data_IF_843697454857
#
_entry.id   IF_843697454857
#
_cell.length_a   1.000
_cell.length_b   1.000
_cell.length_c   1.000
_cell.angle_alpha   90.00
_cell.angle_beta   90.00
_cell.angle_gamma   90.00
#
_symmetry.space_group_name_H-M   'P 1'
#
loop_
_entity.id
_entity.type
_entity.pdbx_description
1 polymer ?
#
# COMPACT_ATOMS: atom_id res chain seq x y z
N UNK A 1 -32.27 9.31 28.31
CA UNK A 1 -33.43 9.59 28.08
C UNK A 1 -33.56 10.76 27.17
N UNK A 2 -34.26 10.15 26.05
CA UNK A 2 -35.08 10.82 24.66
C UNK A 2 -35.21 12.03 24.66
N UNK A 3 -34.87 12.59 23.53
CA UNK A 3 -35.63 13.17 22.44
C UNK A 3 -35.53 12.86 20.57
N UNK A 4 -36.58 11.90 20.02
CA UNK A 4 -36.81 11.74 18.61
C UNK A 4 -37.18 12.72 18.11
N UNK A 5 -37.25 12.72 16.79
CA UNK A 5 -37.84 13.66 15.55
C UNK A 5 -37.32 13.09 14.18
N UNK A 6 -38.00 12.29 13.55
CA UNK A 6 -39.30 11.87 13.07
C UNK A 6 -39.88 12.81 12.05
N UNK A 7 -39.64 12.66 10.84
CA UNK A 7 -40.37 13.01 9.52
C UNK A 7 -39.66 11.55 8.53
N UNK A 8 -40.40 11.03 7.43
CA UNK A 8 -41.63 11.36 6.84
C UNK A 8 -41.48 11.96 5.12
N UNK A 9 -41.85 10.80 4.50
CA UNK A 9 -42.27 11.01 2.89
C UNK A 9 -41.29 12.08 1.95
N UNK A 10 -41.30 11.01 0.53
CA UNK A 10 -42.24 11.68 -0.59
C UNK A 10 -41.82 10.29 -1.78
N UNK A 11 -42.64 10.14 -1.76
CA UNK A 11 -42.65 9.16 -3.37
C UNK A 11 -43.42 10.22 -4.39
N UNK A 12 -42.32 10.36 -5.44
CA UNK A 12 -42.36 11.29 -6.87
C UNK A 12 -42.33 10.28 -7.74
N UNK A 13 -43.72 10.19 -7.93
CA UNK A 13 -43.53 9.38 -9.26
C UNK A 13 -43.68 10.26 -10.74
N UNK A 14 -42.59 11.38 -11.22
CA UNK A 14 -42.49 12.25 -12.09
C UNK A 14 -42.86 10.92 -13.66
N UNK A 15 -43.98 11.10 -14.24
CA UNK A 15 -43.82 10.62 -15.53
C UNK A 15 -43.36 11.55 -16.90
N UNK A 16 -42.07 12.15 -16.94
CA UNK A 16 -41.72 12.31 -17.30
C UNK A 16 -40.93 11.72 -18.98
N UNK A 17 -41.52 12.13 -20.56
CA UNK A 17 -41.54 11.84 -21.30
C UNK A 17 -40.36 12.57 -22.15
N UNK A 18 -39.62 12.15 -22.62
CA UNK A 18 -38.63 12.80 -23.65
C UNK A 18 -37.07 13.04 -22.89
N UNK A 19 -36.19 12.64 -23.82
CA UNK A 19 -34.92 12.79 -23.86
C UNK A 19 -34.11 11.64 -24.10
N UNK A 20 -33.75 10.81 -25.28
CA UNK A 20 -32.54 9.83 -25.38
C UNK A 20 -31.58 11.16 -25.66
N UNK A 21 -30.28 10.59 -24.56
CA UNK A 21 -29.13 11.05 -24.57
C UNK A 21 -28.31 9.72 -24.14
N UNK A 22 -27.99 9.03 -24.34
CA UNK A 22 -27.06 7.51 -23.78
C UNK A 22 -25.82 8.90 -23.50
N UNK A 23 -25.61 8.67 -22.00
CA UNK A 23 -24.13 8.95 -22.14
C UNK A 23 -23.95 9.68 -20.16
N UNK A 24 -24.51 8.15 -19.92
CA UNK A 24 -23.73 7.42 -18.74
C UNK A 24 -21.96 7.52 -18.61
N UNK A 25 -21.57 8.64 -18.63
CA UNK A 25 -19.83 8.94 -18.26
C UNK A 25 -19.93 8.02 -17.04
N UNK A 26 -19.69 6.43 -17.89
CA UNK A 26 -18.98 5.61 -16.53
C UNK A 26 -17.94 5.99 -15.98
N UNK A 27 -17.80 6.51 -14.98
CA UNK A 27 -16.42 7.00 -14.24
C UNK A 27 -15.92 5.81 -14.38
N UNK A 28 -14.72 5.77 -14.96
CA UNK A 28 -14.04 4.62 -15.26
C UNK A 28 -12.67 4.87 -14.14
N UNK A 29 -13.18 3.51 -13.41
CA UNK A 29 -12.01 3.77 -11.93
C UNK A 29 -10.67 3.34 -12.50
N UNK A 30 -9.75 3.95 -12.21
CA UNK A 30 -8.11 3.92 -12.44
C UNK A 30 -7.39 2.77 -11.70
N UNK A 31 -6.82 2.27 -11.89
CA UNK A 31 -6.23 1.48 -11.39
C UNK A 31 -4.99 2.31 -10.33
N UNK A 32 -4.92 1.92 -8.92
CA UNK A 32 -4.45 2.34 -7.74
C UNK A 32 -3.89 1.62 -7.14
N UNK A 33 -2.55 1.62 -6.79
CA UNK A 33 -1.69 1.14 -5.72
C UNK A 33 -2.22 1.53 -4.29
N UNK A 34 -2.41 0.90 -3.01
CA UNK A 34 -2.12 1.36 -2.09
C UNK A 34 -1.63 0.06 -1.22
N UNK A 35 -0.51 0.35 -0.62
CA UNK A 35 0.78 0.13 -0.11
C UNK A 35 0.66 0.53 1.34
N UNK A 36 0.90 -0.38 2.05
CA UNK A 36 0.68 -1.04 3.60
C UNK A 36 1.95 -0.61 4.13
N UNK A 37 2.35 0.38 5.15
CA UNK A 37 3.04 0.20 6.03
C UNK A 37 3.67 -0.91 6.67
N UNK A 38 5.03 -1.09 6.81
CA UNK A 38 5.69 -2.76 7.13
C UNK A 38 5.87 -2.74 8.91
N UNK A 39 6.39 -3.13 9.96
CA UNK A 39 6.87 -2.90 10.92
C UNK A 39 7.45 -4.41 11.09
N UNK A 40 8.41 -4.03 12.10
CA UNK A 40 9.84 -5.78 12.15
C UNK A 40 10.60 -5.38 13.57
N UNK A 41 11.31 -6.20 14.00
CA UNK A 41 12.24 -6.34 15.11
C UNK A 41 13.38 -6.87 14.25
N UNK A 42 14.31 -6.65 14.85
CA UNK A 42 15.61 -7.32 14.41
C UNK A 42 16.77 -7.16 15.78
N UNK A 43 17.72 -8.35 15.93
CA UNK A 43 19.03 -7.87 16.95
C UNK A 43 19.95 -7.38 16.06
N UNK A 44 20.65 -6.13 17.13
CA UNK A 44 21.89 -5.43 16.45
C UNK A 44 22.84 -6.10 16.07
N UNK A 45 23.07 -5.94 14.66
CA UNK A 45 24.55 -6.96 13.62
C UNK A 45 23.41 -7.80 13.26
N UNK A 46 22.66 -7.93 13.16
CA UNK A 46 22.10 -8.86 11.91
C UNK A 46 20.80 -8.22 10.95
N UNK A 47 20.76 -9.54 10.03
CA UNK A 47 19.72 -8.87 8.55
C UNK A 47 18.26 -9.52 8.96
N UNK A 48 17.55 -8.96 8.27
CA UNK A 48 16.25 -9.14 8.04
C UNK A 48 15.83 -9.14 6.87
N UNK A 49 15.03 -10.25 6.43
CA UNK A 49 14.46 -10.20 5.01
C UNK A 49 13.10 -9.38 5.52
N UNK A 50 12.11 -8.53 4.55
CA UNK A 50 11.20 -7.94 4.76
C UNK A 50 10.25 -8.54 3.51
N UNK A 51 9.45 -9.12 3.84
CA UNK A 51 8.44 -9.38 2.47
C UNK A 51 7.36 -8.27 2.59
N UNK A 52 7.82 -6.87 2.08
CA UNK A 52 7.38 -5.60 2.10
C UNK A 52 5.89 -5.63 1.38
N UNK A 53 5.60 -6.79 0.32
CA UNK A 53 4.59 -6.80 -0.35
C UNK A 53 3.23 -7.57 -0.22
N UNK A 54 3.43 -8.13 0.94
CA UNK A 54 2.71 -9.36 1.18
C UNK A 54 1.03 -8.66 1.92
N UNK A 55 0.83 -7.45 2.34
CA UNK A 55 0.18 -6.56 2.67
C UNK A 55 -0.07 -5.58 1.75
N UNK A 56 0.37 -5.44 0.71
CA UNK A 56 0.12 -4.69 -0.41
C UNK A 56 -1.56 -4.97 -0.94
N UNK A 57 -1.73 -3.90 -1.80
CA UNK A 57 -3.16 -4.24 -2.66
C UNK A 57 -2.91 -2.92 -3.91
N UNK A 58 -4.06 -3.76 -4.53
CA UNK A 58 -3.94 -2.66 -5.68
C UNK A 58 -5.88 -2.44 -6.23
N UNK A 59 -6.75 -1.28 -6.45
CA UNK A 59 -7.61 -1.36 -7.00
C UNK A 59 -7.23 -1.16 -8.33
N UNK A 60 -8.76 -2.10 -9.06
CA UNK A 60 -8.55 -2.85 -10.33
C UNK A 60 -9.48 -1.70 -11.03
N UNK A 61 -9.58 -1.62 -12.62
CA UNK A 61 -10.45 -0.95 -13.08
C UNK A 61 -11.98 -1.39 -12.81
N UNK A 62 -12.50 -2.30 -12.42
CA UNK A 62 -13.35 -3.00 -12.36
C UNK A 62 -14.33 -2.78 -10.37
N UNK A 63 -12.88 -1.57 -9.85
CA UNK A 63 -13.32 -0.91 -8.47
C UNK A 63 -12.79 -2.39 -7.97
N UNK A 64 -12.28 -3.58 -7.77
CA UNK A 64 -12.63 -4.16 -6.94
C UNK A 64 -10.63 -4.07 -6.63
N UNK A 65 -10.54 -4.58 -4.96
CA UNK A 65 -9.30 -4.74 -4.57
C UNK A 65 -8.20 -6.17 -4.68
N UNK A 66 -7.35 -6.16 -5.10
CA UNK A 66 -6.55 -7.33 -5.01
C UNK A 66 -5.47 -7.27 -4.34
N UNK A 67 -5.05 -7.92 -3.66
CA UNK A 67 -3.46 -8.52 -3.27
C UNK A 67 -3.06 -7.79 -4.20
N UNK A 68 -1.69 -7.42 -3.91
CA UNK A 68 -0.47 -6.65 -4.99
C UNK A 68 -0.17 -7.98 -5.65
N UNK A 69 0.71 -9.11 -4.96
CA UNK A 69 0.76 -10.37 -5.10
C UNK A 69 0.17 -11.50 -6.13
N UNK A 70 -1.10 -10.81 -5.89
CA UNK A 70 -2.58 -11.79 -6.82
C UNK A 70 -2.33 -11.50 -8.10
N UNK A 71 -2.27 -9.75 -8.23
CA UNK A 71 -2.91 -9.13 -9.66
C UNK A 71 -1.61 -9.37 -9.93
N UNK A 72 -0.03 -9.25 -9.98
CA UNK A 72 0.97 -8.89 -10.43
C UNK A 72 2.12 -9.65 -10.20
N UNK A 73 2.70 -10.58 -11.05
CA UNK A 73 3.67 -11.42 -11.15
C UNK A 73 4.90 -10.17 -10.10
N UNK A 74 6.08 -11.15 -9.43
CA UNK A 74 7.20 -10.31 -9.08
C UNK A 74 7.85 -9.78 -9.83
N UNK A 75 8.20 -10.07 -10.71
CA UNK A 75 8.82 -9.85 -12.00
C UNK A 75 8.68 -8.60 -12.82
N UNK A 76 7.23 -8.27 -12.85
CA UNK A 76 6.31 -7.11 -13.51
C UNK A 76 6.71 -5.96 -12.27
N UNK A 77 6.54 -5.96 -10.67
CA UNK A 77 7.04 -4.97 -10.15
C UNK A 77 8.72 -4.95 -10.23
N UNK A 78 8.33 -3.02 -9.91
CA UNK A 78 9.65 -2.44 -9.39
C UNK A 78 9.74 -2.12 -8.18
N UNK A 79 10.41 -2.41 -7.19
CA UNK A 79 11.04 -2.33 -5.67
C UNK A 79 12.25 -1.63 -6.13
N UNK A 80 11.74 -0.18 -5.39
CA UNK A 80 13.39 0.41 -5.00
C UNK A 80 13.14 0.93 -3.69
N UNK A 81 14.49 1.33 -3.38
CA UNK A 81 14.82 2.27 -2.01
C UNK A 81 14.83 3.96 -2.17
N UNK A 82 13.33 4.30 -1.65
CA UNK A 82 13.37 5.91 -1.96
C UNK A 82 14.12 6.48 -0.76
N UNK A 83 14.08 6.13 0.20
CA UNK A 83 14.93 6.49 1.64
C UNK A 83 15.72 5.77 2.42
N UNK A 84 16.89 5.53 2.40
CA UNK A 84 17.56 4.80 2.98
C UNK A 84 17.67 4.95 4.69
N UNK A 85 17.82 3.96 5.60
CA UNK A 85 17.43 3.75 6.95
C UNK A 85 18.96 4.90 7.41
N UNK A 86 18.18 5.29 9.08
CA UNK A 86 19.70 6.32 9.02
C UNK A 86 20.55 5.06 10.04
N UNK A 87 20.23 4.29 10.69
CA UNK A 87 20.81 2.91 11.32
C UNK A 87 21.31 2.13 10.97
N UNK A 88 21.12 1.53 9.84
CA UNK A 88 21.33 0.01 9.42
C UNK A 88 21.18 0.46 7.54
N UNK A 89 21.48 -0.66 6.86
CA UNK A 89 21.31 -0.18 5.72
C UNK A 89 20.89 -1.02 4.40
N UNK A 90 19.83 -1.27 4.05
CA UNK A 90 18.84 -1.61 3.17
C UNK A 90 19.26 -1.92 1.61
N UNK A 91 18.85 -3.36 0.91
CA UNK A 91 19.39 -3.39 0.11
C UNK A 91 17.90 -4.28 -0.76
N UNK A 92 17.68 -4.22 -2.03
CA UNK A 92 16.51 -4.93 -2.73
C UNK A 92 16.77 -5.47 -3.57
N UNK A 93 15.70 -7.02 -3.42
CA UNK A 93 16.45 -7.92 -4.31
C UNK A 93 15.47 -8.94 -4.64
N UNK A 94 14.80 -8.31 -5.99
CA UNK A 94 13.02 -8.77 -6.87
C UNK A 94 12.30 -8.16 -6.01
N UNK A 95 11.49 -8.73 -5.04
CA UNK A 95 10.01 -8.09 -4.10
C UNK A 95 10.77 -8.21 -2.69
N UNK A 96 11.84 -8.40 -2.11
CA UNK A 96 11.88 -8.43 -0.88
C UNK A 96 13.63 -7.19 -0.60
N UNK A 97 13.10 -6.85 0.47
CA UNK A 97 13.81 -5.72 1.13
C UNK A 97 14.95 -6.46 2.31
N UNK A 98 15.83 -6.77 2.02
CA UNK A 98 17.36 -7.11 3.02
C UNK A 98 17.88 -5.66 3.86
N UNK A 99 17.24 -5.82 4.99
CA UNK A 99 17.45 -4.86 6.17
C UNK A 99 18.60 -5.47 6.71
N UNK A 100 19.80 -4.81 7.32
CA UNK A 100 20.90 -4.79 8.30
C UNK A 100 21.37 -3.76 9.06
N UNK A 101 20.81 -4.37 10.27
CA UNK A 101 21.03 -3.18 11.44
C UNK A 101 22.61 -3.36 11.33
N UNK A 102 22.76 -1.88 12.12
CA UNK A 102 24.24 -1.51 12.58
C UNK A 102 24.75 -1.91 14.12
N UNK A 103 25.55 -3.14 13.75
CA UNK A 103 25.81 -3.40 14.97
C UNK A 103 26.52 -2.65 16.49
N UNK A 104 25.74 -2.85 17.75
CA UNK A 104 25.75 -2.04 18.50
C UNK A 104 24.82 -0.62 18.55
N UNK A 105 23.90 -0.21 17.77
CA UNK A 105 22.85 0.37 17.95
C UNK A 105 21.46 -0.45 18.73
N UNK A 106 20.62 0.41 19.48
CA UNK A 106 19.27 0.15 19.95
C UNK A 106 18.35 1.02 19.29
N UNK A 107 17.25 1.08 19.18
CA UNK A 107 15.90 2.02 19.06
C UNK A 107 15.42 1.88 17.66
N UNK A 108 14.36 2.67 17.25
CA UNK A 108 14.25 2.72 15.92
C UNK A 108 15.13 3.17 14.82
N UNK A 109 14.46 2.72 13.76
CA UNK A 109 14.98 2.61 12.53
C UNK A 109 13.66 2.83 10.96
N UNK A 110 14.23 3.44 10.18
CA UNK A 110 13.05 3.62 9.27
C UNK A 110 13.61 3.92 7.58
N UNK A 111 12.65 2.92 6.66
CA UNK A 111 13.61 3.44 6.02
C UNK A 111 11.84 3.65 4.43
N UNK A 112 11.96 4.01 3.60
CA UNK A 112 10.64 3.85 2.66
C UNK A 112 11.57 3.36 1.31
N UNK A 113 10.03 2.83 1.00
CA UNK A 113 10.26 1.83 -0.11
C UNK A 113 9.29 2.97 -1.08
N UNK A 114 9.42 2.58 -2.50
CA UNK A 114 8.75 2.86 -4.06
C UNK A 114 8.71 1.77 -4.98
N UNK A 115 7.29 1.49 -4.89
CA UNK A 115 6.42 0.29 -5.68
C UNK A 115 6.01 1.17 -7.19
N UNK A 116 6.59 0.41 -8.51
CA UNK A 116 5.96 0.12 -9.82
C UNK A 116 5.57 -0.63 -10.75
N UNK A 117 4.54 -0.42 -11.24
CA UNK A 117 4.00 -1.56 -11.75
C UNK A 117 4.81 -1.13 -13.62
N UNK A 118 5.64 -2.28 -13.74
CA UNK A 118 6.04 -2.39 -15.24
C UNK A 118 5.44 -2.04 -16.40
N UNK A 119 5.73 -1.40 -17.53
CA UNK A 119 4.92 -1.37 -18.78
C UNK A 119 3.07 -1.17 -18.85
N UNK A 120 3.15 -0.11 -17.09
CA UNK A 120 1.41 0.50 -17.08
C UNK A 120 1.61 1.77 -16.52
N UNK A 121 0.45 2.48 -16.66
CA UNK A 121 0.32 3.50 -16.43
C UNK A 121 -0.22 3.69 -14.83
N UNK A 122 0.16 2.51 -13.98
CA UNK A 122 -0.39 2.61 -12.71
C UNK A 122 0.63 3.41 -11.81
N UNK A 123 0.20 4.53 -11.35
CA UNK A 123 1.23 5.66 -10.38
C UNK A 123 1.32 4.86 -9.36
N UNK A 124 3.41 5.34 -9.25
CA UNK A 124 3.84 4.84 -8.27
C UNK A 124 3.23 4.97 -6.95
N UNK A 125 3.44 4.47 -5.90
CA UNK A 125 3.42 4.77 -4.40
C UNK A 125 4.60 4.37 -3.62
N UNK A 126 4.36 4.74 -2.54
CA UNK A 126 5.34 4.55 -1.01
C UNK A 126 4.60 4.18 -0.09
N UNK A 127 5.32 3.24 1.01
CA UNK A 127 5.53 3.45 2.01
C UNK A 127 6.58 3.15 2.85
N UNK A 128 6.32 2.68 4.33
CA UNK A 128 7.09 3.05 5.17
C UNK A 128 7.64 1.91 6.07
N UNK A 129 8.62 0.96 5.92
CA UNK A 129 9.02 0.27 6.75
C UNK A 129 10.21 0.24 7.85
N UNK A 130 9.24 -0.11 9.38
CA UNK A 130 9.27 0.79 10.94
C UNK A 130 10.59 -0.66 11.67
N UNK A 131 11.14 -0.60 11.85
CA UNK A 131 12.40 -1.41 12.15
C UNK A 131 12.27 -1.11 13.53
N UNK A 132 12.31 -1.88 14.68
CA UNK A 132 12.84 -2.18 16.02
C UNK A 132 13.89 -2.62 16.34
N UNK A 133 15.09 -1.84 15.97
CA UNK A 133 16.64 -2.70 17.01
C UNK A 133 16.93 -2.50 18.06
N UNK A 134 17.02 -4.55 18.17
CA UNK A 134 17.14 -4.40 19.77
C UNK A 134 18.94 -4.96 20.22
N UNK A 135 18.87 -4.82 21.40
CA UNK A 135 19.89 -5.15 21.61
C UNK A 135 20.58 -6.45 21.87
N UNK A 136 21.67 -6.56 21.45
CA UNK A 136 22.26 -8.22 21.14
C UNK A 136 22.16 -8.74 22.56
N UNK A 137 21.53 -10.10 22.20
CA UNK A 137 21.48 -11.15 23.25
C UNK A 137 22.59 -11.30 23.81
N UNK A 138 22.95 -11.50 25.38
CA UNK A 138 24.08 -11.33 26.15
C UNK A 138 24.41 -12.88 26.23
#
# INVERSE_FOLDING_TARGET
MRVAVGAGALLLVLTGCGGSDDGAKESSVKRTLALMDDQQSVDAGDSLDVEVLDNDSITLESGERAGLLDAYDPAELTLTIDTDPSHGSASVSGATVTYTARDGYAGEDELTYEVRVKGTEVPAATAVVRITVSAPAS
#
